data_IF_863183773303
#
_entry.id   IF_863183773303
#
_cell.length_a   1.000
_cell.length_b   1.000
_cell.length_c   1.000
_cell.angle_alpha   90.00
_cell.angle_beta   90.00
_cell.angle_gamma   90.00
#
_symmetry.space_group_name_H-M   'P 1'
#
loop_
_entity.id
_entity.type
_entity.pdbx_description
1 polymer ?
#
# COMPACT_ATOMS: atom_id res chain seq x y z
N UNK A 1 -62.02 -40.91 14.04
CA UNK A 1 -61.66 -40.58 15.57
C UNK A 1 -59.90 -40.96 14.70
N UNK A 2 -59.58 -39.50 13.83
CA UNK A 2 -59.33 -38.35 13.68
C UNK A 2 -57.62 -38.94 13.66
N UNK A 3 -57.20 -39.05 12.32
CA UNK A 3 -55.88 -38.72 12.02
C UNK A 3 -55.06 -37.41 11.39
N UNK A 4 -55.60 -36.67 11.95
CA UNK A 4 -55.09 -35.35 11.78
C UNK A 4 -54.65 -34.86 13.06
N UNK A 5 -54.35 -35.67 14.39
CA UNK A 5 -54.04 -35.13 15.21
C UNK A 5 -52.50 -36.18 15.60
N UNK A 6 -52.10 -37.07 14.56
CA UNK A 6 -50.49 -37.63 14.61
C UNK A 6 -49.68 -37.07 13.24
N UNK A 7 -50.35 -36.15 12.44
CA UNK A 7 -49.45 -35.25 11.62
C UNK A 7 -49.42 -34.03 12.24
N UNK A 8 -49.88 -33.12 13.24
CA UNK A 8 -49.64 -32.14 13.79
C UNK A 8 -48.65 -32.65 14.84
N UNK A 9 -48.44 -34.00 16.19
CA UNK A 9 -47.13 -33.83 16.51
C UNK A 9 -46.07 -34.37 16.27
N UNK A 10 -45.97 -35.05 15.05
CA UNK A 10 -44.68 -34.80 13.80
C UNK A 10 -44.13 -33.41 13.05
N UNK A 11 -45.00 -32.47 13.13
CA UNK A 11 -44.59 -31.95 13.03
C UNK A 11 -43.56 -30.48 13.92
N UNK A 12 -44.53 -31.21 14.94
CA UNK A 12 -43.63 -30.31 16.40
C UNK A 12 -42.46 -31.07 16.84
N UNK A 13 -41.87 -32.05 16.54
CA UNK A 13 -41.17 -32.71 16.73
C UNK A 13 -39.81 -32.02 15.66
N UNK A 14 -40.01 -31.74 14.35
CA UNK A 14 -39.00 -31.43 13.42
C UNK A 14 -38.73 -29.81 13.70
N UNK A 15 -38.99 -29.00 14.17
CA UNK A 15 -39.15 -27.51 14.66
C UNK A 15 -37.75 -27.55 15.92
N UNK A 16 -37.03 -28.76 16.22
CA UNK A 16 -36.54 -28.56 17.74
C UNK A 16 -34.66 -28.67 17.37
N UNK A 17 -34.46 -28.45 16.42
CA UNK A 17 -32.73 -28.05 16.47
C UNK A 17 -32.08 -27.41 15.78
N UNK A 18 -33.39 -26.22 14.60
CA UNK A 18 -32.99 -25.45 13.63
C UNK A 18 -32.64 -23.73 14.28
N UNK A 19 -33.11 -23.81 15.91
CA UNK A 19 -33.14 -22.18 16.73
C UNK A 19 -31.54 -22.53 17.28
N UNK A 20 -30.82 -23.62 17.53
CA UNK A 20 -29.91 -23.65 18.52
C UNK A 20 -28.78 -23.57 17.65
N UNK A 21 -28.70 -23.42 16.32
CA UNK A 21 -27.45 -23.18 15.53
C UNK A 21 -27.43 -21.92 14.37
N UNK A 22 -28.36 -20.91 15.33
CA UNK A 22 -27.80 -19.10 14.48
C UNK A 22 -27.60 -18.08 15.34
N UNK A 23 -26.78 -18.34 16.48
CA UNK A 23 -26.31 -17.84 17.28
C UNK A 23 -25.04 -18.33 17.02
N UNK A 24 -23.85 -18.63 16.17
CA UNK A 24 -22.70 -17.96 16.64
C UNK A 24 -22.70 -16.31 16.14
N UNK A 25 -23.34 -16.10 17.16
CA UNK A 25 -22.38 -14.57 17.25
C UNK A 25 -21.45 -13.99 17.28
N UNK A 26 -20.87 -13.90 16.03
CA UNK A 26 -19.48 -13.24 15.72
C UNK A 26 -19.61 -12.09 16.43
N UNK A 27 -18.89 -11.90 18.04
CA UNK A 27 -19.40 -10.35 18.72
C UNK A 27 -18.43 -9.99 17.63
N UNK A 28 -18.70 -9.02 17.78
CA UNK A 28 -18.42 -7.71 17.07
C UNK A 28 -16.94 -8.38 17.22
N UNK A 29 -15.74 -8.12 16.23
CA UNK A 29 -14.67 -8.50 16.85
C UNK A 29 -14.04 -6.46 16.97
N UNK A 30 -13.80 -6.10 18.11
CA UNK A 30 -12.76 -5.18 17.91
C UNK A 30 -12.00 -5.39 17.15
N UNK A 31 -12.00 -4.73 16.18
CA UNK A 31 -11.04 -5.32 15.23
C UNK A 31 -10.26 -3.18 15.40
N UNK A 32 -8.72 -3.47 15.19
CA UNK A 32 -8.15 -2.45 14.88
C UNK A 32 -6.47 -2.79 13.84
N UNK A 33 -7.16 -1.84 12.74
CA UNK A 33 -6.18 -1.96 11.44
C UNK A 33 -5.36 -1.04 11.27
N UNK A 34 -4.03 -1.23 11.35
CA UNK A 34 -2.91 -0.18 10.90
C UNK A 34 -2.47 -0.08 9.41
N UNK A 35 -2.10 0.76 8.55
CA UNK A 35 -0.55 0.87 7.89
C UNK A 35 -0.10 1.86 7.68
N UNK A 36 1.07 1.60 7.31
CA UNK A 36 1.95 3.17 7.52
C UNK A 36 3.45 2.75 6.11
N UNK A 37 2.96 3.70 5.22
CA UNK A 37 4.16 3.71 4.01
C UNK A 37 4.66 5.24 4.30
N UNK A 38 5.84 5.14 4.89
CA UNK A 38 7.00 6.53 4.66
C UNK A 38 8.13 6.43 3.94
N UNK A 39 8.19 7.21 2.56
CA UNK A 39 9.38 7.04 2.07
C UNK A 39 10.46 8.62 2.39
N UNK A 40 11.96 8.35 2.11
CA UNK A 40 12.33 9.76 1.91
C UNK A 40 13.24 9.31 0.54
N UNK A 41 13.85 10.27 -0.65
CA UNK A 41 15.00 10.60 -0.88
C UNK A 41 15.31 11.53 -0.70
N UNK A 42 16.64 11.90 -0.93
CA UNK A 42 18.24 13.09 -0.74
C UNK A 42 18.84 12.82 -2.19
N UNK A 43 19.11 13.48 -2.54
CA UNK A 43 19.88 13.67 -3.95
C UNK A 43 21.25 14.86 -3.24
N UNK A 44 22.18 14.14 -3.12
CA UNK A 44 23.94 15.47 -2.62
C UNK A 44 24.36 15.36 -3.52
N UNK A 45 26.20 16.67 -3.75
CA UNK A 45 27.01 16.10 -4.66
C UNK A 45 27.09 16.19 -5.94
N UNK A 46 25.72 16.80 -6.29
CA UNK A 46 25.64 16.76 -7.90
C UNK A 46 27.26 17.13 -8.36
N UNK A 47 27.69 17.12 -9.91
CA UNK A 47 29.30 17.08 -10.23
C UNK A 47 28.68 18.85 -10.67
N UNK A 48 27.78 19.07 -11.42
CA UNK A 48 27.52 19.98 -11.91
C UNK A 48 25.51 20.63 -11.19
N UNK A 49 25.56 21.76 -11.54
CA UNK A 49 24.23 22.39 -11.07
C UNK A 49 23.34 21.75 -12.47
N UNK A 50 21.90 21.54 -12.43
CA UNK A 50 21.06 20.98 -13.63
C UNK A 50 21.01 22.54 -13.69
N UNK A 51 20.26 22.67 -15.15
CA UNK A 51 19.75 23.46 -16.04
C UNK A 51 18.59 23.75 -15.80
N UNK A 52 17.63 23.15 -15.50
CA UNK A 52 16.46 23.08 -14.97
C UNK A 52 15.98 21.92 -13.94
N UNK A 53 15.15 22.66 -13.25
CA UNK A 53 14.21 21.12 -12.20
C UNK A 53 13.31 22.09 -12.36
N UNK A 54 12.15 20.45 -12.05
CA UNK A 54 11.01 20.43 -11.43
C UNK A 54 10.70 19.72 -10.18
N UNK A 55 10.16 19.75 -9.57
CA UNK A 55 9.36 19.04 -8.39
C UNK A 55 7.54 19.04 -8.06
N UNK A 56 7.30 18.54 -8.25
CA UNK A 56 5.80 17.70 -8.28
C UNK A 56 5.45 17.02 -6.83
N UNK A 57 4.01 17.27 -6.78
CA UNK A 57 4.04 16.50 -5.33
C UNK A 57 2.31 15.47 -5.66
N UNK A 58 1.65 14.50 -5.22
CA UNK A 58 0.51 14.53 -5.63
C UNK A 58 -0.13 13.87 -4.05
N UNK A 59 -1.53 14.06 -3.93
CA UNK A 59 -1.79 13.07 -2.60
C UNK A 59 -3.22 12.41 -2.66
N UNK A 60 -3.89 11.24 -2.54
CA UNK A 60 -4.95 11.26 -2.43
C UNK A 60 -5.58 10.09 -0.87
N UNK A 61 -6.73 10.53 -0.70
CA UNK A 61 -7.19 9.65 0.64
C UNK A 61 -8.66 9.79 0.18
N UNK A 62 -9.07 8.11 1.19
CA UNK A 62 -10.45 8.09 0.79
C UNK A 62 -10.62 7.49 2.17
N UNK A 63 -11.68 7.40 3.16
CA UNK A 63 -12.27 6.58 4.21
C UNK A 63 -13.85 6.69 3.68
N UNK A 64 -14.05 5.30 4.61
CA UNK A 64 -15.00 4.79 4.77
C UNK A 64 -15.63 4.36 5.61
N UNK A 65 -16.69 4.56 6.55
CA UNK A 65 -17.14 3.86 8.00
C UNK A 65 -18.82 3.95 7.98
N UNK A 66 -19.31 3.01 8.65
CA UNK A 66 -20.23 3.01 9.01
C UNK A 66 -20.79 2.69 10.79
N UNK A 67 -20.23 1.63 10.94
CA UNK A 67 -20.04 0.93 12.57
C UNK A 67 -18.93 1.30 13.26
N UNK A 68 -17.78 2.06 12.73
CA UNK A 68 -16.81 1.65 13.03
C UNK A 68 -15.66 3.11 13.14
N UNK A 69 -14.63 3.43 12.79
CA UNK A 69 -14.05 4.46 12.72
C UNK A 69 -12.77 4.31 11.73
N UNK A 70 -13.01 5.19 10.25
CA UNK A 70 -11.60 5.28 9.45
C UNK A 70 -10.86 6.75 9.07
N UNK A 71 -9.39 6.10 9.25
CA UNK A 71 -8.73 7.49 9.54
C UNK A 71 -7.68 7.62 8.30
N UNK A 72 -7.91 8.38 7.35
CA UNK A 72 -6.23 8.27 6.08
C UNK A 72 -5.44 9.49 6.07
N UNK A 73 -4.28 9.94 6.18
CA UNK A 73 -3.48 10.58 5.61
C UNK A 73 -2.44 10.60 5.18
N UNK A 74 -2.56 11.44 3.77
CA UNK A 74 -1.42 10.92 2.98
C UNK A 74 -0.65 12.92 3.14
N UNK A 75 0.96 12.97 2.68
CA UNK A 75 1.28 14.03 2.96
C UNK A 75 2.69 13.69 1.73
N UNK A 76 2.87 14.44 0.95
CA UNK A 76 4.08 14.70 0.09
C UNK A 76 4.68 16.20 0.10
N UNK A 77 6.04 16.20 0.45
CA UNK A 77 6.85 17.41 -0.07
C UNK A 77 8.17 17.45 -1.18
N UNK A 78 8.18 17.88 -1.66
CA UNK A 78 9.27 17.91 -3.03
C UNK A 78 10.11 19.48 -2.62
N UNK A 79 11.43 19.36 -3.26
CA UNK A 79 12.26 20.80 -2.83
C UNK A 79 13.14 20.38 -4.02
N UNK A 80 13.64 20.73 -5.29
CA UNK A 80 14.63 20.84 -6.04
C UNK A 80 15.89 22.35 -6.29
N UNK A 81 16.45 21.89 -5.91
CA UNK A 81 17.72 23.44 -5.69
C UNK A 81 18.31 22.95 -7.58
N UNK A 82 18.09 24.16 -7.46
CA UNK A 82 19.32 24.29 -8.96
C UNK A 82 21.09 24.83 -8.43
N UNK A 83 21.35 23.82 -8.08
CA UNK A 83 22.51 24.11 -7.51
C UNK A 83 23.16 22.38 -7.23
N UNK A 84 24.17 22.50 -7.25
CA UNK A 84 25.20 21.19 -6.92
C UNK A 84 24.67 20.34 -5.32
N UNK A 85 24.44 20.82 -4.90
CA UNK A 85 23.94 20.36 -3.63
C UNK A 85 22.55 19.64 -3.73
N UNK A 86 21.93 19.41 -4.52
CA UNK A 86 20.99 18.83 -4.89
C UNK A 86 19.18 19.07 -4.32
N UNK A 87 18.43 17.88 -4.00
CA UNK A 87 17.31 18.07 -3.55
C UNK A 87 16.60 16.77 -2.52
N UNK A 88 15.63 17.15 -2.12
CA UNK A 88 14.96 16.12 -1.08
C UNK A 88 13.48 16.38 -1.79
N UNK A 89 13.06 14.97 -1.02
CA UNK A 89 11.20 14.76 -1.25
C UNK A 89 11.39 13.53 0.08
N UNK A 90 9.89 13.86 0.22
CA UNK A 90 9.50 12.81 1.60
C UNK A 90 8.33 12.57 1.41
N UNK A 91 7.67 11.42 1.35
CA UNK A 91 6.33 11.07 1.28
C UNK A 91 5.84 10.17 2.43
N UNK A 92 4.87 10.09 3.32
CA UNK A 92 4.41 9.74 4.06
C UNK A 92 2.46 8.96 3.85
N UNK A 93 2.31 8.23 3.94
CA UNK A 93 0.67 7.55 4.15
C UNK A 93 0.49 6.67 5.15
N UNK A 94 -0.71 7.01 6.31
CA UNK A 94 -1.47 6.29 7.18
C UNK A 94 -2.76 5.94 6.89
N UNK A 95 -2.90 5.32 7.27
CA UNK A 95 -3.74 4.17 7.35
C UNK A 95 -4.93 3.61 8.60
N UNK A 96 -5.71 4.18 9.12
CA UNK A 96 -6.22 3.41 10.41
C UNK A 96 -7.64 3.37 10.80
N UNK A 97 -7.84 1.95 11.13
CA UNK A 97 -9.19 1.04 11.01
C UNK A 97 -9.73 0.95 12.62
N UNK A 98 -11.04 1.18 13.06
CA UNK A 98 -11.59 0.51 14.62
C UNK A 98 -12.92 -0.15 14.37
N UNK A 99 -12.96 -0.96 14.84
CA UNK A 99 -14.43 -2.07 15.22
C UNK A 99 -15.08 -2.31 13.50
N UNK A 100 -15.78 -1.85 13.56
CA UNK A 100 -16.24 -3.05 12.19
C UNK A 100 -16.60 -2.00 11.34
N UNK A 101 -16.67 -2.60 9.90
CA UNK A 101 -17.33 -1.81 8.79
C UNK A 101 -17.12 -0.28 7.94
N UNK A 102 -15.17 -0.76 8.06
CA UNK A 102 -14.51 0.38 7.62
C UNK A 102 -13.71 0.26 6.49
N UNK A 103 -13.41 1.32 5.47
CA UNK A 103 -12.53 1.18 4.60
C UNK A 103 -11.80 2.42 4.59
N UNK A 104 -10.23 2.67 4.74
CA UNK A 104 -9.81 3.65 4.36
C UNK A 104 -8.34 3.58 3.44
N UNK A 105 -8.03 4.50 2.76
CA UNK A 105 -6.68 4.31 1.68
C UNK A 105 -6.04 5.87 1.53
N UNK A 106 -4.89 5.32 1.61
CA UNK A 106 -4.14 7.06 1.53
C UNK A 106 -2.83 6.54 0.63
N UNK A 107 -2.40 8.19 -0.77
CA UNK A 107 -1.65 7.52 -1.27
C UNK A 107 -0.63 9.04 -1.40
N UNK A 108 0.63 9.30 -1.75
CA UNK A 108 1.14 9.86 -1.78
C UNK A 108 2.51 9.60 -2.78
N UNK A 109 2.61 10.66 -3.61
CA UNK A 109 3.51 10.84 -5.08
C UNK A 109 4.31 12.43 -4.69
N UNK A 110 5.90 12.16 -5.06
CA UNK A 110 6.47 13.22 -5.42
C UNK A 110 7.37 12.33 -6.48
N UNK A 111 7.81 13.64 -7.40
CA UNK A 111 8.46 13.74 -8.36
C UNK A 111 9.99 14.95 -8.84
N UNK A 112 10.70 14.50 -8.75
CA UNK A 112 11.73 15.55 -8.79
C UNK A 112 12.53 15.27 -10.32
N UNK A 113 12.44 16.10 -11.13
CA UNK A 113 13.05 16.46 -12.56
C UNK A 113 14.35 17.65 -12.76
N UNK A 114 15.46 16.76 -12.88
CA UNK A 114 16.88 17.47 -13.32
C UNK A 114 16.87 17.67 -14.72
N UNK A 115 16.78 18.48 -15.37
CA UNK A 115 18.03 18.58 -16.37
C UNK A 115 19.24 18.70 -16.79
N UNK A 116 20.01 18.14 -17.19
CA UNK A 116 21.94 18.50 -16.91
C UNK A 116 22.43 18.29 -18.75
N UNK A 117 23.29 19.45 -18.90
CA UNK A 117 23.89 19.37 -20.36
C UNK A 117 25.45 19.17 -19.71
N UNK A 118 25.63 18.02 -20.52
CA UNK A 118 27.49 17.14 -20.18
C UNK A 118 28.08 17.24 -21.40
N UNK A 119 29.36 17.75 -21.19
CA UNK A 119 30.39 17.77 -22.63
C UNK A 119 30.90 16.97 -22.35
N UNK A 120 31.35 16.21 -23.80
CA UNK A 120 32.16 15.36 -23.70
C UNK A 120 33.78 15.42 -23.31
N UNK A 121 33.28 14.03 -23.03
CA UNK A 121 34.82 13.56 -22.01
C UNK A 121 34.51 14.17 -20.60
N UNK A 122 33.52 14.39 -20.20
CA UNK A 122 32.95 14.96 -18.44
C UNK A 122 31.97 13.50 -18.32
N UNK A 123 32.21 13.28 -16.61
CA UNK A 123 31.34 12.40 -15.92
C UNK A 123 30.32 13.40 -15.36
N UNK A 124 29.37 12.45 -15.47
CA UNK A 124 28.16 12.85 -14.12
C UNK A 124 28.13 12.01 -13.08
N UNK A 125 27.81 12.63 -12.07
CA UNK A 125 28.06 11.87 -10.95
C UNK A 125 26.72 12.65 -9.64
N UNK A 126 26.86 11.82 -8.65
CA UNK A 126 25.76 12.32 -7.36
C UNK A 126 25.89 11.59 -6.35
N UNK A 127 25.80 12.13 -5.38
CA UNK A 127 25.11 10.94 -4.55
C UNK A 127 23.70 10.84 -3.61
N UNK A 128 23.51 9.99 -3.03
CA UNK A 128 21.95 9.63 -2.52
C UNK A 128 21.71 8.74 -1.35
N UNK A 129 20.50 9.30 -0.46
CA UNK A 129 20.39 8.44 0.39
C UNK A 129 18.48 8.27 0.35
N UNK A 130 18.44 6.91 0.70
CA UNK A 130 16.85 6.46 0.03
C UNK A 130 16.50 5.91 1.50
N UNK A 131 15.67 6.11 1.99
CA UNK A 131 14.85 5.71 3.45
C UNK A 131 13.45 4.95 3.17
N UNK A 132 13.46 4.00 3.17
CA UNK A 132 11.63 3.00 3.09
C UNK A 132 11.21 2.64 4.19
N UNK A 133 10.49 2.81 4.64
CA UNK A 133 9.43 2.18 6.29
C UNK A 133 8.21 2.00 5.99
N UNK A 134 8.18 1.13 5.98
CA UNK A 134 6.52 0.33 6.21
C UNK A 134 5.87 -0.68 7.36
N UNK A 135 4.94 0.16 8.08
CA UNK A 135 4.25 -1.45 9.31
C UNK A 135 2.75 -1.36 8.76
N UNK A 136 2.78 -2.45 8.80
CA UNK A 136 0.92 -3.09 9.03
C UNK A 136 1.09 -3.60 10.68
N UNK A 137 -0.46 -3.18 11.25
CA UNK A 137 -1.05 -4.52 12.46
C UNK A 137 -2.22 -4.41 11.86
N UNK A 138 -3.25 -5.61 12.62
CA UNK A 138 -4.33 -6.20 12.47
C UNK A 138 -4.69 -6.98 14.06
N UNK A 139 -5.61 -7.26 14.57
CA UNK A 139 -6.16 -7.95 15.86
C UNK A 139 -6.56 -9.42 15.38
N UNK A 140 -7.51 -9.63 14.46
CA UNK A 140 -8.43 -10.65 13.67
C UNK A 140 -7.98 -11.15 12.40
N UNK A 141 -7.07 -11.43 11.87
CA UNK A 141 -6.85 -11.69 10.28
C UNK A 141 -7.83 -12.63 9.63
N UNK A 142 -8.95 -13.51 10.38
CA UNK A 142 -10.50 -13.74 9.45
C UNK A 142 -11.11 -12.79 8.90
N UNK A 143 -10.59 -11.26 9.31
CA UNK A 143 -11.78 -10.10 8.91
C UNK A 143 -11.16 -9.00 8.87
N UNK A 144 -9.76 -8.80 9.11
CA UNK A 144 -8.93 -7.79 8.55
C UNK A 144 -8.24 -7.71 7.55
N UNK A 145 -7.59 -6.44 6.69
CA UNK A 145 -6.69 -6.74 6.19
C UNK A 145 -5.70 -5.36 5.74
N UNK A 146 -4.91 -5.23 6.31
CA UNK A 146 -4.13 -4.26 5.96
C UNK A 146 -2.53 -4.24 5.34
N UNK A 147 -2.34 -3.36 4.49
CA UNK A 147 -1.52 -3.45 3.26
C UNK A 147 -0.83 -1.87 3.50
N UNK A 148 0.69 -1.93 3.85
CA UNK A 148 1.50 -0.77 3.07
C UNK A 148 2.66 -1.21 1.93
N UNK A 149 2.80 -0.29 0.87
CA UNK A 149 3.27 -0.40 -0.16
C UNK A 149 4.22 0.58 -0.13
N UNK A 150 5.37 1.10 -0.73
CA UNK A 150 6.16 2.03 -1.10
C UNK A 150 7.56 1.81 -2.37
N UNK A 151 7.44 2.42 -2.67
CA UNK A 151 8.63 2.46 -4.22
C UNK A 151 9.29 3.89 -4.20
N UNK A 152 10.91 3.69 -4.41
CA UNK A 152 11.60 4.68 -4.65
C UNK A 152 12.39 4.28 -5.46
N UNK A 153 12.52 5.38 -6.56
CA UNK A 153 12.83 4.80 -8.07
C UNK A 153 14.19 6.41 -8.78
N UNK A 154 14.86 6.03 -9.49
CA UNK A 154 15.03 7.37 -10.31
C UNK A 154 15.51 6.15 -11.69
N UNK A 155 15.67 7.30 -12.92
CA UNK A 155 16.41 7.01 -14.11
C UNK A 155 16.64 8.06 -14.40
N UNK A 156 18.08 7.84 -15.59
CA UNK A 156 18.66 8.71 -15.73
C UNK A 156 18.12 8.32 -17.22
N UNK A 157 17.73 9.53 -17.99
CA UNK A 157 17.77 9.55 -19.62
C UNK A 157 18.72 10.03 -20.34
N UNK A 158 19.17 9.53 -21.89
CA UNK A 158 20.06 10.50 -22.20
C UNK A 158 18.51 10.78 -23.38
N UNK A 159 17.87 12.38 -22.68
CA UNK A 159 17.31 12.82 -24.21
C UNK A 159 17.22 12.94 -25.35
N UNK A 160 18.69 13.30 -25.77
CA UNK A 160 18.77 13.32 -27.65
C UNK A 160 18.49 12.06 -28.20
N UNK A 161 18.83 11.44 -27.36
CA UNK A 161 18.58 9.60 -27.75
C UNK A 161 17.54 8.47 -27.18
N UNK A 162 16.50 9.12 -26.41
CA UNK A 162 15.17 9.02 -26.12
C UNK A 162 15.47 7.75 -25.32
N UNK A 163 16.52 7.17 -24.62
CA UNK A 163 16.95 5.93 -23.99
C UNK A 163 17.25 6.24 -22.28
N UNK A 164 16.59 5.21 -21.49
CA UNK A 164 17.21 5.16 -20.51
C UNK A 164 18.88 4.62 -20.27
N UNK A 165 19.70 4.99 -19.88
CA UNK A 165 20.64 4.64 -19.49
C UNK A 165 20.95 4.06 -18.25
N UNK A 166 20.45 4.66 -17.26
CA UNK A 166 20.71 3.93 -15.59
C UNK A 166 19.59 4.13 -14.85
N UNK A 167 19.05 3.12 -13.72
CA UNK A 167 18.10 2.97 -13.09
C UNK A 167 18.73 2.66 -11.59
N UNK A 168 18.01 3.40 -10.67
CA UNK A 168 17.70 2.40 -8.99
C UNK A 168 16.05 2.04 -8.95
N UNK A 169 15.94 1.14 -7.91
CA UNK A 169 14.80 1.03 -7.78
C UNK A 169 14.69 0.14 -5.90
N UNK A 170 13.96 1.22 -5.43
CA UNK A 170 14.09 0.38 -3.85
C UNK A 170 12.28 0.09 -3.35
N UNK A 171 11.72 -1.28 -3.84
CA UNK A 171 10.36 -1.32 -3.56
C UNK A 171 10.24 -2.36 -2.23
N UNK A 172 9.03 -2.03 -1.43
CA UNK A 172 8.76 -3.18 -0.26
C UNK A 172 7.01 -2.77 -0.27
N UNK A 173 6.36 -4.17 -0.31
CA UNK A 173 4.97 -4.33 0.15
C UNK A 173 4.89 -5.49 1.50
N UNK A 174 3.83 -4.59 2.31
CA UNK A 174 3.46 -5.73 3.47
C UNK A 174 1.90 -5.99 3.02
N UNK A 175 1.46 -7.41 3.39
CA UNK A 175 0.02 -7.64 3.16
C UNK A 175 0.16 -8.61 4.80
N UNK A 176 -1.31 -8.33 5.68
CA UNK A 176 -1.63 -9.01 6.66
C UNK A 176 -2.27 -10.40 5.70
N UNK A 177 -2.95 -10.36 4.64
CA UNK A 177 -3.74 -10.95 3.90
C UNK A 177 -2.94 -11.85 2.86
N UNK A 178 -2.39 -13.06 3.60
CA UNK A 178 -1.38 -14.17 2.30
C UNK A 178 -0.32 -13.68 2.98
N UNK A 179 0.74 -14.42 1.50
CA UNK A 179 2.46 -14.34 1.62
C UNK A 179 2.69 -14.04 0.56
N UNK A 180 2.11 -12.28 0.73
CA UNK A 180 3.15 -11.47 -0.59
C UNK A 180 3.61 -10.33 -0.14
N UNK A 181 4.42 -10.25 0.82
CA UNK A 181 5.41 -9.96 1.30
C UNK A 181 7.02 -9.74 0.48
N UNK A 182 7.03 -8.54 0.26
CA UNK A 182 8.55 -8.57 -0.37
C UNK A 182 9.05 -7.17 0.03
N UNK A 183 10.50 -7.42 -0.21
CA UNK A 183 11.40 -5.90 -0.38
C UNK A 183 12.25 -6.42 -1.65
N UNK A 184 12.52 -5.55 -2.11
CA UNK A 184 13.60 -5.74 -4.04
C UNK A 184 14.44 -4.16 -3.73
N UNK A 185 15.57 -4.36 -3.92
CA UNK A 185 16.70 -3.17 -4.36
C UNK A 185 17.30 -3.84 -5.37
N UNK A 186 17.08 -3.16 -6.59
CA UNK A 186 17.87 -2.75 -7.68
C UNK A 186 18.78 -1.76 -8.00
N UNK A 187 19.59 -1.91 -9.34
CA UNK A 187 20.36 -0.57 -9.83
C UNK A 187 21.01 -1.41 -11.22
N UNK A 188 21.34 -0.11 -12.00
CA UNK A 188 22.50 -0.34 -12.76
C UNK A 188 24.13 -0.66 -12.62
N UNK A 189 24.99 -0.68 -13.42
CA UNK A 189 26.29 -0.72 -12.96
C UNK A 189 26.74 0.48 -12.29
N UNK A 190 26.15 1.24 -13.00
CA UNK A 190 26.98 2.86 -12.48
C UNK A 190 26.66 3.59 -11.51
N UNK A 191 25.56 2.48 -10.40
CA UNK A 191 25.51 2.96 -9.22
C UNK A 191 26.29 2.08 -8.26
N UNK A 192 26.55 2.45 -7.24
CA UNK A 192 27.12 2.30 -6.24
C UNK A 192 26.94 2.25 -4.92
N UNK A 193 26.13 0.99 -4.15
CA UNK A 193 25.98 0.67 -2.80
C UNK A 193 26.94 1.44 -1.87
N UNK A 194 27.27 2.12 -1.11
CA UNK A 194 28.48 2.61 -0.10
C UNK A 194 27.60 2.04 1.04
N UNK A 195 26.52 2.34 1.56
CA UNK A 195 26.10 1.28 2.63
C UNK A 195 24.26 0.79 2.30
N UNK A 196 24.07 -0.21 2.71
CA UNK A 196 22.73 -0.84 2.48
C UNK A 196 21.90 -0.98 4.40
N UNK A 197 21.09 -1.14 4.46
CA UNK A 197 20.30 -2.13 5.86
C UNK A 197 19.34 -2.19 5.12
N UNK A 198 18.42 -3.63 5.30
CA UNK A 198 17.58 -3.83 4.90
C UNK A 198 16.95 -4.71 5.84
N UNK A 199 16.17 -4.57 6.65
CA UNK A 199 15.17 -5.54 7.79
C UNK A 199 13.95 -5.66 8.07
N UNK A 200 13.73 -6.24 7.10
CA UNK A 200 12.13 -7.10 7.25
C UNK A 200 11.62 -8.20 8.20
N UNK A 201 11.06 -7.68 8.85
CA UNK A 201 9.77 -8.57 9.99
C UNK A 201 8.14 -9.08 9.52
N UNK A 202 8.21 -9.49 8.59
CA UNK A 202 7.31 -10.39 7.68
C UNK A 202 6.34 -11.49 8.47
N UNK A 203 5.19 -11.54 8.22
CA UNK A 203 3.91 -12.44 9.05
C UNK A 203 3.64 -12.42 10.35
N UNK A 204 3.02 -12.43 10.76
CA UNK A 204 2.35 -12.42 12.25
C UNK A 204 1.03 -11.51 12.18
N UNK A 205 0.59 -10.82 13.18
CA UNK A 205 -0.09 -10.34 13.15
C UNK A 205 0.22 -8.51 12.66
N UNK A 206 1.62 -8.50 12.87
CA UNK A 206 2.47 -6.95 13.03
C UNK A 206 3.71 -7.33 11.84
N UNK A 207 3.82 -6.27 10.81
CA UNK A 207 4.91 -6.57 10.27
C UNK A 207 5.63 -5.47 9.81
N UNK A 208 6.82 -5.02 9.97
CA UNK A 208 7.66 -3.97 9.23
C UNK A 208 8.76 -4.50 8.45
N UNK A 209 9.09 -3.20 7.68
CA UNK A 209 10.19 -3.23 6.87
C UNK A 209 11.01 -1.70 7.07
N UNK A 210 12.17 -2.01 7.51
CA UNK A 210 13.06 -0.46 7.24
C UNK A 210 14.09 -0.50 6.31
N UNK A 211 14.41 -0.10 5.48
CA UNK A 211 15.22 0.04 4.42
C UNK A 211 15.95 1.53 4.27
N UNK A 212 17.24 1.29 4.37
CA UNK A 212 17.47 2.60 4.07
C UNK A 212 19.39 2.35 3.46
N UNK A 213 19.73 2.94 2.20
CA UNK A 213 20.55 2.83 1.04
C UNK A 213 21.24 3.95 0.94
N UNK A 214 22.55 4.50 1.40
CA UNK A 214 23.37 5.06 0.47
C UNK A 214 23.94 5.04 -0.42
N UNK A 215 24.11 5.49 -1.19
CA UNK A 215 24.91 5.58 -2.68
C UNK A 215 25.57 6.18 -3.31
N UNK A 216 26.38 6.23 -4.69
CA UNK A 216 26.54 7.31 -5.70
C UNK A 216 26.22 6.81 -6.93
N UNK A 217 26.33 7.64 -8.38
CA UNK A 217 26.33 7.74 -9.66
C UNK A 217 27.26 8.07 -10.03
N UNK A 218 27.71 7.59 -11.09
CA UNK A 218 29.06 7.74 -12.04
C UNK A 218 28.70 7.45 -13.17
N UNK A 219 29.00 8.24 -14.24
CA UNK A 219 29.36 7.66 -15.49
C UNK A 219 30.07 8.91 -16.42
N UNK A 220 31.06 8.12 -17.18
CA UNK A 220 31.80 9.10 -18.18
C UNK A 220 31.05 9.28 -19.32
N UNK A 221 30.35 10.14 -20.03
CA UNK A 221 29.98 10.43 -21.73
C UNK A 221 31.24 10.79 -22.56
N UNK A 222 31.29 10.56 -23.97
CA UNK A 222 32.10 10.63 -24.63
C UNK A 222 31.65 11.29 -25.67
N UNK A 223 30.44 11.77 -25.46
CA UNK A 223 30.22 12.83 -26.66
C UNK A 223 29.33 13.93 -25.56
N UNK A 224 29.14 15.00 -26.37
CA UNK A 224 27.94 15.96 -25.62
C UNK A 224 26.55 15.61 -25.38
N UNK A 225 25.99 15.02 -24.61
CA UNK A 225 24.82 14.57 -24.06
C UNK A 225 23.97 15.73 -23.31
N UNK A 226 22.53 15.53 -23.43
CA UNK A 226 21.31 15.76 -22.53
C UNK A 226 20.73 14.88 -21.72
N UNK A 227 20.62 15.22 -20.61
CA UNK A 227 20.30 13.98 -19.57
C UNK A 227 19.03 14.85 -18.89
N UNK A 228 17.95 13.87 -18.19
CA UNK A 228 17.20 13.82 -17.44
C UNK A 228 17.10 13.04 -16.53
N UNK A 229 17.56 13.63 -15.43
CA UNK A 229 17.48 12.66 -13.88
C UNK A 229 15.95 12.59 -13.59
N UNK A 230 15.00 11.95 -12.92
CA UNK A 230 14.01 11.74 -12.87
C UNK A 230 13.67 10.50 -11.50
N UNK A 231 13.52 11.26 -10.51
CA UNK A 231 13.33 10.71 -9.16
C UNK A 231 11.86 10.43 -9.25
N UNK A 232 10.98 9.28 -8.78
CA UNK A 232 9.87 9.23 -8.27
C UNK A 232 9.41 8.42 -6.88
N UNK A 233 8.41 8.61 -5.96
CA UNK A 233 8.20 7.96 -5.01
C UNK A 233 6.75 8.07 -5.09
N UNK A 234 6.10 7.08 -4.16
CA UNK A 234 4.94 6.18 -4.42
C UNK A 234 4.86 5.71 -3.14
N UNK A 235 3.72 6.13 -2.44
CA UNK A 235 3.04 5.27 -1.21
C UNK A 235 1.76 5.20 -1.16
N UNK A 236 1.62 3.77 -0.35
CA UNK A 236 0.15 3.30 -0.57
C UNK A 236 -0.15 2.57 0.57
N UNK A 237 -1.04 2.79 1.37
CA UNK A 237 -1.97 2.52 2.20
C UNK A 237 -2.78 2.32 2.23
N UNK A 238 -3.82 0.75 2.65
CA UNK A 238 -5.22 -0.04 2.77
C UNK A 238 -4.74 -0.11 4.20
N UNK A 239 -6.43 -0.48 4.65
CA UNK A 239 -7.03 -0.84 5.82
C UNK A 239 -8.26 -1.41 5.83
N UNK A 240 -8.62 -2.28 6.12
CA UNK A 240 -10.11 -2.95 6.22
C UNK A 240 -10.80 -3.88 6.65
N UNK A 241 -11.53 -3.75 7.34
CA UNK A 241 -12.94 -5.16 8.03
C UNK A 241 -14.32 -5.10 7.18
N UNK A 242 -14.39 -6.34 6.48
CA UNK A 242 -15.90 -6.76 6.14
C UNK A 242 -17.22 -6.56 7.28
N UNK A 243 -18.28 -6.61 6.94
CA UNK A 243 -19.91 -6.57 7.61
C UNK A 243 -19.23 -8.23 8.19
N UNK A 244 -20.23 -8.12 9.34
CA UNK A 244 -20.91 -9.25 10.19
C UNK A 244 -21.59 -9.67 8.54
N UNK A 245 -21.56 -10.46 8.05
CA UNK A 245 -22.53 -11.08 7.03
C UNK A 245 -24.18 -11.54 7.84
N UNK A 246 -24.88 -10.99 8.12
CA UNK A 246 -26.06 -11.28 9.03
C UNK A 246 -26.95 -10.88 8.12
N UNK A 247 -26.82 -10.28 7.21
CA UNK A 247 -27.81 -9.89 5.35
C UNK A 247 -28.18 -11.37 4.71
N UNK A 248 -27.35 -12.14 4.72
CA UNK A 248 -27.56 -13.42 3.60
C UNK A 248 -28.57 -13.93 4.68
N UNK A 249 -28.38 -14.12 5.99
CA UNK A 249 -29.22 -15.12 6.80
C UNK A 249 -30.81 -14.88 7.07
N UNK A 250 -30.85 -13.63 6.43
CA UNK A 250 -32.35 -12.59 6.21
C UNK A 250 -32.88 -13.15 5.48
N UNK A 251 -32.48 -13.53 4.37
CA UNK A 251 -33.00 -13.47 2.51
C UNK A 251 -33.10 -14.98 2.78
N UNK A 252 -32.61 -16.11 2.71
CA UNK A 252 -33.09 -17.39 3.09
C UNK A 252 -33.88 -17.70 4.32
N UNK A 253 -34.08 -16.93 5.56
CA UNK A 253 -35.39 -17.48 6.00
C UNK A 253 -36.64 -16.71 5.68
N UNK A 254 -36.60 -15.69 5.02
CA UNK A 254 -38.03 -14.68 4.14
C UNK A 254 -38.65 -16.16 2.90
N UNK A 255 -36.91 -16.45 2.05
CA UNK A 255 -37.56 -17.59 1.41
C UNK A 255 -38.50 -19.06 2.15
N UNK A 256 -37.81 -19.44 2.86
CA UNK A 256 -38.19 -20.82 3.50
C UNK A 256 -39.75 -20.72 4.01
N UNK A 257 -40.37 -19.61 4.32
CA UNK A 257 -41.74 -19.53 5.03
C UNK A 257 -42.74 -19.12 3.65
N UNK A 258 -41.84 -18.59 2.80
CA UNK A 258 -43.01 -18.30 1.36
C UNK A 258 -43.54 -19.22 0.73
N UNK A 259 -42.23 -20.06 0.49
CA UNK A 259 -42.38 -21.38 0.05
C UNK A 259 -43.44 -22.60 0.49
N UNK A 260 -43.18 -22.48 2.12
CA UNK A 260 -44.51 -23.80 3.27
C UNK A 260 -45.75 -22.33 3.29
N UNK A 261 -45.88 -21.29 3.01
CA UNK A 261 -47.46 -20.67 3.10
C UNK A 261 -48.30 -21.23 1.72
N UNK A 262 -47.52 -21.30 0.73
CA UNK A 262 -47.79 -21.11 -0.94
C UNK A 262 -48.45 -22.54 -0.82
N UNK A 263 -47.64 -23.72 -0.09
CA UNK A 263 -47.74 -25.67 0.00
C UNK A 263 -49.18 -25.56 0.12
N UNK A 264 -49.46 -24.77 1.46
CA UNK A 264 -50.50 -24.95 2.50
C UNK A 264 -52.33 -24.61 1.72
N UNK A 265 -51.74 -23.62 0.58
CA UNK A 265 -52.99 -23.39 -0.16
C UNK A 265 -53.75 -24.20 -1.43
N UNK A 266 -53.34 -25.15 -1.47
CA UNK A 266 -53.55 -26.47 -2.44
C UNK A 266 -54.09 -27.48 -1.98
#
# INVERSE_FOLDING_TARGET
>A
MNTKHKLIQKLILVAAPVLASSVLAISPSRAATFALSAAEFEFENFSQSPSGVLASTDTDTFSFEENGVAEATAEANAIFLQSTEGGTNFNFTEAFGENQEYLAFAESESELIGSFEIEADNSFSFDFVANLDLATSIDNPPSENARAAGEISFFLFDIDNNTVLDSFDLIGNLTTEGDNDFVALQASDNVNFNQESVNPNFGGLEESLEASVEGSYKRLFTRNTNLALVEFKQNRVLVQAPEPSASLALLVSSGVIGVIMKRRRK
#
